data_IF_779946688982
#
_entry.id   IF_779946688982
#
_cell.length_a   1.000
_cell.length_b   1.000
_cell.length_c   1.000
_cell.angle_alpha   90.00
_cell.angle_beta   90.00
_cell.angle_gamma   90.00
#
_symmetry.space_group_name_H-M   'P 1'
#
loop_
_entity.id
_entity.type
_entity.pdbx_description
1 polymer ?
#
# COMPACT_ATOMS: atom_id res chain seq x y z
N UNK A 1 -3.21 -24.77 -1.68
CA UNK A 1 -2.65 -24.16 -1.67
C UNK A 1 -1.05 -25.61 -0.53
N UNK A 2 0.06 -25.33 -0.87
CA UNK A 2 1.31 -25.79 -0.35
C UNK A 2 1.38 -25.18 1.08
N UNK A 3 1.64 -25.68 2.16
CA UNK A 3 2.04 -25.64 3.56
C UNK A 3 3.21 -24.68 3.55
N UNK A 4 3.98 -24.63 2.74
CA UNK A 4 5.25 -23.40 2.59
C UNK A 4 5.16 -22.96 2.08
N UNK A 5 3.67 -22.20 1.45
CA UNK A 5 3.96 -21.24 0.80
C UNK A 5 2.51 -20.63 1.75
N UNK A 6 2.09 -21.85 2.29
CA UNK A 6 0.72 -20.75 3.62
C UNK A 6 1.89 -20.33 4.63
N UNK A 7 2.91 -20.95 5.39
CA UNK A 7 3.66 -20.38 5.91
C UNK A 7 4.33 -18.63 6.15
N UNK A 8 5.12 -18.92 4.72
CA UNK A 8 5.48 -18.00 3.93
C UNK A 8 4.94 -16.57 4.07
N UNK A 9 3.71 -17.17 3.50
CA UNK A 9 2.26 -15.84 3.31
C UNK A 9 2.66 -14.97 4.85
N UNK A 10 1.90 -16.37 6.01
CA UNK A 10 1.59 -15.85 7.19
C UNK A 10 2.39 -14.99 8.23
N UNK A 11 3.86 -15.41 7.92
CA UNK A 11 5.10 -14.47 7.83
C UNK A 11 5.29 -13.24 7.72
N UNK A 12 5.02 -13.33 6.19
CA UNK A 12 5.19 -11.78 5.38
C UNK A 12 4.31 -11.34 5.35
N UNK A 13 3.12 -11.57 5.47
CA UNK A 13 1.59 -10.56 5.51
C UNK A 13 1.95 -10.27 6.94
N UNK A 14 2.22 -11.22 8.22
CA UNK A 14 2.17 -10.26 9.76
C UNK A 14 3.12 -9.31 9.69
N UNK A 15 4.74 -9.45 8.75
CA UNK A 15 5.60 -8.37 9.36
C UNK A 15 5.15 -6.99 8.64
N UNK A 16 4.60 -7.63 7.68
CA UNK A 16 4.15 -6.35 6.66
C UNK A 16 2.91 -5.17 7.28
N UNK A 17 2.18 -6.00 7.72
CA UNK A 17 1.07 -5.45 8.45
C UNK A 17 1.75 -4.56 9.47
N UNK A 18 2.83 -5.58 10.38
CA UNK A 18 3.34 -4.47 11.78
C UNK A 18 3.97 -3.42 11.11
N UNK A 19 4.77 -3.19 10.29
CA UNK A 19 5.41 -2.32 9.50
C UNK A 19 5.10 -1.50 8.37
N UNK A 20 3.43 -1.53 8.60
CA UNK A 20 3.04 -0.62 7.20
C UNK A 20 2.84 0.63 7.67
N UNK A 21 2.90 1.20 9.36
CA UNK A 21 3.12 2.95 9.44
C UNK A 21 4.86 3.17 9.25
N UNK A 22 5.62 2.61 9.16
CA UNK A 22 7.32 2.49 8.99
C UNK A 22 7.41 2.72 7.47
N UNK A 23 6.98 1.86 6.74
CA UNK A 23 6.57 1.96 5.05
C UNK A 23 6.08 2.89 4.71
N UNK A 24 5.15 3.33 4.86
CA UNK A 24 4.28 4.68 4.63
C UNK A 24 4.99 5.80 4.59
N UNK A 25 5.74 5.67 5.74
CA UNK A 25 7.14 7.03 5.72
C UNK A 25 7.30 6.99 3.91
N UNK A 26 8.18 6.30 3.62
CA UNK A 26 8.79 5.64 2.40
C UNK A 26 7.93 6.44 1.22
N UNK A 27 6.39 6.41 1.22
CA UNK A 27 5.83 6.87 0.61
C UNK A 27 5.81 8.43 0.33
N UNK A 28 5.32 8.98 1.81
CA UNK A 28 5.79 10.59 2.19
C UNK A 28 6.60 11.36 1.80
N UNK A 29 7.81 10.46 2.13
CA UNK A 29 9.36 11.10 0.83
C UNK A 29 8.97 10.94 -0.59
N UNK A 30 8.70 9.98 -0.98
CA UNK A 30 8.39 10.33 -2.66
C UNK A 30 7.32 11.21 -2.63
N UNK A 31 6.21 11.54 -2.48
CA UNK A 31 5.54 13.13 -2.37
C UNK A 31 6.38 14.21 -2.39
N UNK A 32 7.50 14.00 -1.50
CA UNK A 32 8.51 15.07 -1.42
C UNK A 32 9.33 15.11 -1.89
N UNK A 33 9.87 14.30 -2.70
CA UNK A 33 11.14 14.31 -3.37
C UNK A 33 10.89 14.85 -4.77
N UNK A 34 11.94 16.33 -5.04
CA UNK A 34 11.60 16.88 -6.33
C UNK A 34 12.26 16.02 -7.13
N UNK A 35 13.28 15.18 -6.92
CA UNK A 35 14.03 14.40 -7.81
C UNK A 35 13.08 13.34 -8.63
N UNK A 36 12.29 12.68 -8.07
CA UNK A 36 11.12 11.60 -8.77
C UNK A 36 10.38 12.70 -10.05
N UNK A 37 9.35 11.92 -10.40
CA UNK A 37 8.76 12.39 -11.36
C UNK A 37 7.66 12.62 -11.30
N UNK A 38 6.49 14.04 -11.52
CA UNK A 38 5.76 14.06 -10.75
C UNK A 38 4.77 13.16 -10.99
N UNK A 39 4.38 12.50 -12.14
CA UNK A 39 3.41 11.67 -12.02
C UNK A 39 3.60 10.19 -10.88
N UNK A 40 5.11 10.21 -10.44
CA UNK A 40 5.08 9.01 -9.69
C UNK A 40 5.04 9.64 -8.24
N UNK A 41 5.32 10.81 -8.03
CA UNK A 41 5.11 11.35 -6.79
C UNK A 41 3.65 11.90 -6.65
N UNK A 42 2.54 11.64 -7.31
CA UNK A 42 0.84 12.07 -7.62
C UNK A 42 0.96 10.68 -7.18
N UNK A 43 1.69 9.57 -7.87
CA UNK A 43 1.21 8.35 -7.47
C UNK A 43 1.09 7.73 -5.62
N UNK A 44 2.47 7.92 -5.17
CA UNK A 44 2.79 7.85 -4.30
C UNK A 44 1.54 8.56 -3.01
N UNK A 45 1.69 10.02 -3.46
CA UNK A 45 0.04 10.61 -2.13
C UNK A 45 -1.33 10.53 -2.67
N UNK A 46 -1.64 9.55 -3.69
CA UNK A 46 -2.50 8.65 -3.83
C UNK A 46 -2.96 7.29 -3.24
N UNK A 47 -1.43 6.88 -3.05
CA UNK A 47 -1.26 5.51 -2.24
C UNK A 47 -1.35 5.88 -0.38
N UNK A 48 -0.73 6.55 -0.15
CA UNK A 48 -0.90 7.52 1.33
C UNK A 48 -2.20 7.84 1.62
N UNK A 49 -3.13 8.74 0.67
CA UNK A 49 -4.13 8.91 1.15
C UNK A 49 -5.15 7.40 1.10
N UNK A 50 -5.09 6.79 -0.33
CA UNK A 50 -5.55 5.63 0.22
C UNK A 50 -5.66 4.60 1.65
N UNK A 51 -4.53 4.89 1.83
CA UNK A 51 -4.06 3.89 3.09
C UNK A 51 -4.80 4.45 4.48
N UNK A 52 -4.51 5.94 4.58
CA UNK A 52 -4.90 6.85 5.73
C UNK A 52 -6.12 7.01 6.39
N UNK A 53 -7.03 6.58 4.76
CA UNK A 53 -8.64 7.28 4.21
C UNK A 53 -9.08 5.93 5.34
N UNK A 54 -10.28 6.31 6.42
CA UNK A 54 -10.99 4.87 7.08
C UNK A 54 -11.46 3.87 5.99
N UNK A 55 -11.31 2.87 7.12
CA UNK A 55 -11.76 1.23 6.59
C UNK A 55 -12.70 1.10 7.45
N UNK A 56 -13.50 0.56 6.93
CA UNK A 56 -14.98 -0.87 7.13
C UNK A 56 -14.69 -1.65 8.26
N UNK A 57 -14.86 -1.08 9.79
CA UNK A 57 -14.77 -1.86 10.93
C UNK A 57 -15.29 -3.11 11.16
N UNK A 58 -16.49 -3.20 10.24
CA UNK A 58 -16.61 -4.87 10.44
C UNK A 58 -15.98 -5.44 9.86
N UNK A 59 -14.31 -5.60 9.12
CA UNK A 59 -13.66 -6.40 8.63
C UNK A 59 -12.52 -6.55 9.86
N UNK A 60 -12.32 -7.50 10.22
CA UNK A 60 -11.10 -8.13 10.92
C UNK A 60 -10.16 -7.04 10.70
N UNK A 61 -8.96 -6.56 11.57
CA UNK A 61 -8.09 -5.52 11.60
C UNK A 61 -7.05 -5.99 10.25
N UNK A 62 -6.35 -7.04 10.46
CA UNK A 62 -5.28 -8.05 9.87
C UNK A 62 -5.73 -8.18 8.40
N UNK A 63 -7.20 -8.97 8.31
CA UNK A 63 -7.59 -8.68 6.91
C UNK A 63 -7.73 -7.23 6.20
N UNK A 64 -8.19 -6.55 6.93
CA UNK A 64 -8.78 -4.98 6.38
C UNK A 64 -7.62 -4.44 5.69
N UNK A 65 -6.73 -4.19 6.18
CA UNK A 65 -5.33 -3.86 5.94
C UNK A 65 -4.54 -4.44 4.98
N UNK A 66 -4.92 -6.13 4.66
CA UNK A 66 -3.96 -6.26 3.28
C UNK A 66 -3.91 -5.79 2.43
N UNK A 67 -4.76 -5.36 1.88
CA UNK A 67 -4.98 -4.36 0.66
C UNK A 67 -4.20 -3.54 0.63
N UNK A 68 -3.99 -2.40 1.64
CA UNK A 68 -2.97 -1.50 1.94
C UNK A 68 -1.69 -1.72 2.01
N UNK A 69 -1.06 -3.02 2.44
CA UNK A 69 0.08 -3.67 2.55
C UNK A 69 0.82 -4.02 0.91
N UNK A 70 -0.17 -4.82 0.52
CA UNK A 70 -0.15 -5.19 -1.13
C UNK A 70 0.24 -3.63 -2.02
N UNK A 71 -1.07 -2.94 -1.83
CA UNK A 71 -0.64 -1.25 -2.96
C UNK A 71 0.00 -0.93 -2.50
N UNK A 72 0.82 -0.44 -1.16
CA UNK A 72 2.04 0.11 -0.72
C UNK A 72 3.31 -0.71 -1.56
N UNK A 73 3.49 -1.86 -1.87
CA UNK A 73 4.24 -2.70 -2.14
C UNK A 73 4.11 -2.20 -3.53
N UNK A 74 3.35 -2.46 -4.19
CA UNK A 74 2.75 -2.04 -5.71
C UNK A 74 3.67 -0.48 -5.82
N UNK A 75 3.04 0.28 -5.08
CA UNK A 75 3.38 1.84 -5.49
C UNK A 75 4.93 1.71 -5.08
N UNK A 76 5.63 1.15 -4.29
CA UNK A 76 7.35 1.15 -4.54
C UNK A 76 7.80 0.39 -5.23
N UNK A 77 7.50 -0.67 -5.82
CA UNK A 77 7.64 -0.84 -7.11
C UNK A 77 7.74 -0.11 -8.00
N UNK A 78 6.70 0.68 -8.42
CA UNK A 78 6.60 1.66 -9.83
C UNK A 78 7.53 2.89 -9.10
N UNK A 79 7.55 3.37 -8.05
CA UNK A 79 8.30 4.10 -8.07
C UNK A 79 9.66 3.69 -8.68
N UNK A 80 10.53 2.91 -8.20
CA UNK A 80 11.70 2.44 -8.76
C UNK A 80 11.48 2.38 -9.92
N UNK A 81 10.52 1.52 -11.02
CA UNK A 81 10.52 2.21 -12.35
C UNK A 81 10.08 2.61 -13.17
N UNK A 82 9.06 3.88 -12.63
CA UNK A 82 9.03 5.10 -13.18
C UNK A 82 9.24 6.35 -13.08
N UNK A 83 9.86 6.16 -11.80
CA UNK A 83 10.25 7.43 -11.07
C UNK A 83 11.32 8.52 -11.70
N UNK A 84 12.68 8.03 -12.80
CA UNK A 84 12.70 8.94 -13.42
C UNK A 84 14.36 8.33 -13.18
N UNK A 85 15.08 9.51 -13.44
CA UNK A 85 16.56 9.96 -12.86
C UNK A 85 16.72 10.23 -11.44
N UNK A 86 15.77 10.05 -10.44
CA UNK A 86 16.07 10.24 -9.17
C UNK A 86 15.52 8.78 -8.40
N UNK A 87 14.84 8.31 -9.49
CA UNK A 87 14.71 6.42 -8.69
C UNK A 87 15.49 5.89 -8.48
N UNK A 88 16.82 5.67 -8.86
CA UNK A 88 18.16 4.92 -8.36
C UNK A 88 18.23 5.42 -7.00
N UNK A 89 18.33 7.04 -6.72
CA UNK A 89 19.11 7.74 -5.62
C UNK A 89 17.74 7.30 -4.13
N UNK A 90 16.86 7.39 -4.73
CA UNK A 90 15.80 7.26 -3.86
C UNK A 90 15.77 5.36 -3.36
N UNK A 91 15.85 4.90 -4.18
CA UNK A 91 15.99 3.23 -3.85
C UNK A 91 17.16 2.84 -2.98
N UNK A 92 18.50 3.81 -3.55
CA UNK A 92 19.66 3.52 -2.11
C UNK A 92 19.49 4.15 -1.47
N UNK A 93 18.41 4.83 -1.08
CA UNK A 93 18.16 5.98 0.24
C UNK A 93 17.55 4.96 1.11
N UNK A 94 16.78 3.88 0.51
CA UNK A 94 15.79 3.11 1.12
C UNK A 94 16.13 1.61 0.96
N UNK A 95 17.10 0.50 0.89
CA UNK A 95 17.92 -0.20 0.33
C UNK A 95 17.29 -1.12 0.93
N UNK A 96 17.00 -0.97 2.43
CA UNK A 96 16.84 -1.76 3.76
C UNK A 96 15.25 -2.60 3.51
N UNK A 97 14.48 -1.08 2.78
CA UNK A 97 12.88 -1.80 2.97
C UNK A 97 12.56 -2.13 0.92
N UNK A 98 13.49 -1.85 0.19
CA UNK A 98 13.32 -2.35 -0.87
C UNK A 98 13.71 -3.49 -0.83
N UNK A 99 15.19 -4.29 -0.39
CA UNK A 99 15.67 -5.60 -0.56
C UNK A 99 14.82 -6.48 -0.17
N UNK A 100 13.10 -6.34 0.32
CA UNK A 100 12.15 -7.73 -0.05
C UNK A 100 11.65 -7.35 -0.38
N UNK A 101 11.48 -6.01 -1.54
CA UNK A 101 10.16 -6.00 -1.98
C UNK A 101 9.69 -6.83 -3.15
N UNK A 102 10.93 -7.56 -4.10
CA UNK A 102 10.40 -8.15 -4.94
C UNK A 102 10.03 -9.81 -4.55
N UNK A 103 10.39 -10.06 -3.48
CA UNK A 103 10.37 -11.53 -2.72
C UNK A 103 9.19 -11.36 -2.16
N UNK A 104 8.41 -10.41 -1.57
CA UNK A 104 7.09 -10.27 -1.20
C UNK A 104 5.98 -10.06 -2.90
N UNK A 105 6.37 -9.62 -3.50
CA UNK A 105 5.29 -8.78 -4.50
C UNK A 105 5.23 -10.76 -4.84
N UNK A 106 6.43 -11.51 -5.18
CA UNK A 106 6.35 -12.75 -5.82
C UNK A 106 5.92 -13.67 -4.90
N UNK A 107 6.03 -13.28 -3.63
CA UNK A 107 4.78 -14.69 -2.66
C UNK A 107 3.11 -13.53 -3.01
N UNK A 108 3.32 -12.61 -2.60
CA UNK A 108 1.13 -11.60 -3.03
C UNK A 108 0.99 -12.35 -4.23
N UNK A 109 1.47 -12.79 -5.00
CA UNK A 109 1.50 -13.06 -6.74
C UNK A 109 0.33 -14.50 -6.46
N UNK A 110 1.75 -15.23 -6.19
CA UNK A 110 1.99 -16.64 -5.69
C UNK A 110 0.02 -17.15 -4.81
N UNK A 111 0.43 -16.26 -3.83
CA UNK A 111 -0.95 -16.60 -3.36
C UNK A 111 -2.56 -16.08 -3.53
N UNK A 112 -2.34 -14.93 -4.18
CA UNK A 112 -3.78 -14.06 -4.33
C UNK A 112 -4.01 -14.06 -6.09
N UNK A 113 -2.96 -14.97 -6.71
CA UNK A 113 -3.48 -14.98 -8.21
C UNK A 113 -3.06 -13.51 -8.98
N UNK A 114 -2.39 -13.64 -10.17
CA UNK A 114 -1.73 -12.46 -10.77
C UNK A 114 -3.26 -11.66 -11.20
N UNK A 115 -4.05 -11.80 -11.29
CA UNK A 115 -5.29 -11.32 -11.54
C UNK A 115 -6.00 -10.37 -10.31
N UNK A 116 -5.70 -10.72 -9.23
CA UNK A 116 -5.94 -9.71 -7.82
C UNK A 116 -5.03 -8.75 -7.96
N UNK A 117 -3.23 -8.87 -7.71
CA UNK A 117 -2.51 -8.36 -8.12
C UNK A 117 -2.42 -7.39 -9.43
N UNK A 118 -3.14 -7.76 -10.75
CA UNK A 118 -3.24 -7.20 -11.62
C UNK A 118 -4.06 -5.84 -11.28
N UNK A 119 -5.34 -6.33 -11.08
CA UNK A 119 -6.88 -5.65 -10.59
C UNK A 119 -5.95 -4.56 -9.34
N UNK A 120 -5.17 -4.34 -8.12
CA UNK A 120 -4.95 -3.88 -7.24
C UNK A 120 -4.23 -2.86 -7.91
N UNK A 121 -2.97 -3.27 -8.94
CA UNK A 121 -2.11 -2.02 -9.76
C UNK A 121 -2.97 -1.42 -10.80
N UNK A 122 -4.13 -1.84 -11.37
CA UNK A 122 -5.29 -1.01 -12.47
C UNK A 122 -6.02 -0.02 -11.68
N UNK A 123 -5.46 0.30 -10.44
CA UNK A 123 -6.55 1.14 -9.59
C UNK A 123 -5.91 2.23 -9.10
N UNK A 124 -4.44 2.79 -9.81
CA UNK A 124 -3.65 3.80 -10.16
C UNK A 124 -4.41 5.07 -10.52
N UNK A 125 -4.90 5.16 -11.43
CA UNK A 125 -5.95 6.21 -12.12
C UNK A 125 -6.69 6.49 -11.47
N UNK A 126 -7.78 5.40 -10.80
CA UNK A 126 -8.83 6.19 -9.97
C UNK A 126 -8.32 6.63 -8.41
N UNK A 127 -7.56 6.26 -7.92
CA UNK A 127 -6.98 6.50 -6.84
C UNK A 127 -6.72 7.90 -6.99
N UNK A 128 -5.68 8.08 -8.11
CA UNK A 128 -5.44 9.85 -8.07
C UNK A 128 -6.52 10.66 -8.37
N UNK A 129 -7.70 10.65 -8.40
CA UNK A 129 -9.01 11.26 -9.33
C UNK A 129 -9.26 11.63 -7.52
N UNK A 130 -9.12 11.01 -6.44
CA UNK A 130 -9.91 11.11 -5.06
C UNK A 130 -9.34 11.93 -4.30
N UNK A 131 -10.34 12.84 -3.91
CA UNK A 131 -10.18 14.46 -2.97
C UNK A 131 -10.16 13.59 -1.78
N UNK A 132 -9.26 14.17 -0.98
CA UNK A 132 -9.18 13.57 0.82
C UNK A 132 -9.14 15.52 1.68
N UNK A 133 -9.62 15.61 2.50
CA UNK A 133 -10.12 16.43 3.20
C UNK A 133 -10.06 17.97 2.07
N UNK A 134 -11.27 17.77 1.11
CA UNK A 134 -11.17 18.74 -0.45
C UNK A 134 -10.58 19.28 -0.81
N UNK A 135 -8.90 18.36 -1.03
CA UNK A 135 -8.05 18.89 -2.01
C UNK A 135 -7.72 17.89 -2.58
N UNK A 136 -7.79 18.16 -3.87
CA UNK A 136 -7.44 17.32 -5.08
C UNK A 136 -5.49 16.78 -5.05
N UNK A 137 -5.51 14.99 -5.29
CA UNK A 137 -4.49 14.10 -5.02
C UNK A 137 -2.99 15.02 -5.45
N UNK A 138 -3.50 15.54 -6.59
CA UNK A 138 -1.95 16.30 -7.38
C UNK A 138 -1.66 17.57 -6.11
N UNK A 139 -3.02 18.17 -5.49
CA UNK A 139 -2.10 19.71 -5.06
C UNK A 139 -1.17 18.57 -3.72
N UNK A 140 -1.45 17.65 -3.21
CA UNK A 140 -0.50 17.16 -2.14
C UNK A 140 1.16 16.93 -2.89
N UNK A 141 1.60 17.40 -4.23
CA UNK A 141 2.82 17.63 -4.33
C UNK A 141 3.24 18.60 -5.16
N UNK A 142 2.22 19.77 -5.69
CA UNK A 142 2.11 20.72 -6.10
C UNK A 142 2.53 21.93 -4.90
N UNK A 143 1.99 21.92 -3.81
CA UNK A 143 2.16 23.08 -3.08
C UNK A 143 2.20 22.06 -1.65
N UNK A 144 3.28 22.98 -0.74
CA UNK A 144 4.10 23.11 0.21
C UNK A 144 3.36 22.38 1.11
N UNK A 145 2.25 23.55 1.69
CA UNK A 145 1.71 23.05 2.67
C UNK A 145 0.42 22.48 2.86
N UNK A 146 0.02 22.12 1.91
CA UNK A 146 -0.59 20.43 1.14
C UNK A 146 0.03 19.52 1.21
N UNK A 147 0.61 19.61 1.01
CA UNK A 147 2.14 17.96 1.35
C UNK A 147 2.27 17.73 2.60
N UNK A 148 2.93 18.69 3.00
CA UNK A 148 3.28 19.03 4.93
C UNK A 148 1.51 18.84 5.55
N UNK A 149 0.56 18.69 5.25
CA UNK A 149 -0.44 18.51 5.77
C UNK A 149 -1.04 17.01 5.27
N UNK A 150 -0.57 16.41 4.54
CA UNK A 150 -0.48 15.08 3.86
C UNK A 150 0.45 14.45 4.86
N UNK A 151 1.20 14.98 4.97
CA UNK A 151 2.56 13.86 6.02
C UNK A 151 1.97 14.22 7.16
N UNK A 152 1.26 15.15 7.82
CA UNK A 152 0.95 15.13 9.12
C UNK A 152 -0.36 13.98 9.43
N UNK A 153 -1.00 13.97 8.46
CA UNK A 153 -2.08 12.93 8.20
C UNK A 153 -1.44 11.64 8.31
N UNK A 154 -0.17 11.17 7.68
CA UNK A 154 0.58 9.71 7.96
C UNK A 154 1.08 9.79 8.80
N UNK A 155 1.35 11.03 9.69
CA UNK A 155 2.11 10.23 10.60
C UNK A 155 1.17 9.84 12.24
N UNK A 156 -0.07 10.40 11.77
CA UNK A 156 -1.19 10.69 12.98
C UNK A 156 -1.97 9.53 12.60
N UNK A 157 -1.92 8.78 10.91
CA UNK A 157 -2.16 7.63 11.26
C UNK A 157 -0.91 6.25 11.59
N UNK A 158 0.10 6.40 11.39
CA UNK A 158 0.95 5.61 12.17
C UNK A 158 0.59 5.21 13.95
N UNK A 159 0.41 7.00 14.65
CA UNK A 159 0.03 6.92 15.91
C UNK A 159 -1.14 5.88 16.01
N UNK A 160 -2.04 5.88 15.30
CA UNK A 160 -3.40 5.39 15.70
C UNK A 160 -3.17 4.09 15.29
N UNK A 161 -2.44 3.26 14.88
CA UNK A 161 -2.53 2.28 14.05
C UNK A 161 -2.57 1.20 14.65
N UNK A 162 -3.98 -0.23 14.25
CA UNK A 162 -4.20 -0.98 15.63
C UNK A 162 -3.21 -2.14 15.52
N UNK A 163 -2.30 -2.22 14.54
CA UNK A 163 -1.91 -3.65 14.32
C UNK A 163 -0.40 -3.21 15.11
N UNK A 164 -0.47 -4.27 15.93
CA UNK A 164 1.17 -4.35 16.69
C UNK A 164 1.60 -6.02 16.59
N UNK A 165 2.88 -6.64 16.56
CA UNK A 165 2.96 -7.40 16.96
C UNK A 165 2.46 -8.30 18.32
N UNK A 166 1.91 -7.93 18.94
CA UNK A 166 1.38 -8.46 20.27
C UNK A 166 -0.13 -8.59 20.00
N UNK A 167 -0.97 -7.70 19.06
CA UNK A 167 -2.07 -7.68 18.64
C UNK A 167 -2.41 -8.33 17.57
N UNK A 168 -1.39 -9.06 16.82
CA UNK A 168 -1.13 -9.95 16.19
C UNK A 168 -1.46 -11.54 16.17
N UNK A 169 -0.58 -11.61 17.74
CA UNK A 169 -0.21 -13.29 18.51
C UNK A 169 -1.63 -13.73 18.36
N UNK A 170 -1.57 -14.52 17.14
CA UNK A 170 -2.60 -15.76 17.22
C UNK A 170 -3.74 -15.56 16.56
N UNK A 171 -3.51 -14.54 15.69
CA UNK A 171 -5.36 -13.84 15.19
C UNK A 171 -4.98 -14.20 13.45
N UNK A 172 -3.56 -14.09 12.83
CA UNK A 172 -3.18 -14.03 11.70
C UNK A 172 -2.75 -15.99 11.52
N UNK A 173 -3.77 -16.67 11.43
CA UNK A 173 -3.55 -18.56 11.59
C UNK A 173 -3.54 -18.66 9.95
N UNK A 174 -4.78 -18.25 8.87
CA UNK A 174 -5.00 -18.98 8.05
C UNK A 174 -4.73 -17.74 6.94
N UNK A 175 -4.73 -18.30 5.64
CA UNK A 175 -4.49 -17.36 4.30
C UNK A 175 -5.88 -17.30 4.02
N UNK A 176 -6.76 -17.97 3.66
CA UNK A 176 -8.18 -18.43 3.38
C UNK A 176 -8.69 -16.98 3.64
N UNK A 177 -9.02 -15.98 4.48
CA UNK A 177 -9.91 -14.94 5.08
C UNK A 177 -9.06 -13.86 4.00
N UNK A 178 -7.70 -13.42 3.90
CA UNK A 178 -7.37 -12.41 2.84
C UNK A 178 -7.29 -12.63 1.67
N UNK A 179 -7.40 -14.05 1.01
CA UNK A 179 -7.64 -14.20 -0.27
C UNK A 179 -9.47 -14.10 -0.93
N UNK A 180 -10.23 -14.51 0.56
CA UNK A 180 -12.03 -13.85 0.41
C UNK A 180 -11.79 -12.91 -0.15
N UNK A 181 -11.09 -12.12 0.99
CA UNK A 181 -11.57 -10.56 1.38
C UNK A 181 -11.39 -9.56 -0.17
N UNK A 182 -9.91 -10.18 -0.69
CA UNK A 182 -9.58 -9.46 -2.17
C UNK A 182 -9.89 -9.63 -3.26
N UNK A 183 -10.30 -11.26 -3.20
CA UNK A 183 -11.13 -11.54 -4.56
C UNK A 183 -12.52 -10.94 -4.79
N UNK A 184 -12.97 -10.69 -3.12
CA UNK A 184 -14.66 -9.99 -3.17
C UNK A 184 -14.50 -8.55 -3.55
N UNK A 185 -13.79 -8.15 -3.06
CA UNK A 185 -13.61 -6.86 -3.30
C UNK A 185 -13.43 -6.27 -4.48
N UNK A 186 -12.17 -7.02 -5.46
CA UNK A 186 -12.04 -7.24 -6.80
C UNK A 186 -13.28 -7.44 -7.52
N UNK A 187 -14.02 -8.42 -7.53
CA UNK A 187 -15.44 -8.34 -7.95
C UNK A 187 -16.72 -7.57 -7.66
N UNK A 188 -16.72 -6.44 -7.00
CA UNK A 188 -17.08 -5.55 -6.52
C UNK A 188 -17.03 -4.10 -7.32
N UNK A 189 -15.47 -4.18 -7.25
CA UNK A 189 -15.39 -2.88 -8.28
C UNK A 189 -15.17 -3.65 -9.66
N UNK A 190 -15.65 -4.60 -10.57
CA UNK A 190 -15.34 -4.97 -11.47
C UNK A 190 -17.21 -5.11 -11.86
N UNK A 191 -18.05 -5.24 -11.04
CA UNK A 191 -19.37 -4.81 -11.19
C UNK A 191 -19.62 -3.30 -11.42
N UNK A 192 -19.17 -2.52 -10.74
CA UNK A 192 -19.44 -0.91 -10.84
C UNK A 192 -19.04 -0.71 -11.91
N UNK A 193 -18.04 -1.20 -12.91
CA UNK A 193 -17.59 -0.62 -14.06
C UNK A 193 -18.74 -0.94 -14.90
N UNK A 194 -19.47 -2.02 -15.25
CA UNK A 194 -20.13 -2.87 -15.72
C UNK A 194 -21.42 -2.29 -15.67
N UNK A 195 -21.54 -1.44 -14.85
CA UNK A 195 -22.84 -0.72 -14.92
C UNK A 195 -22.62 0.74 -15.25
#
# INVERSE_FOLDING_TARGET
>A
MDKELERSFLETISRTLVSLPFDLKLLLEAVADPDLEHATRVLAASTVVHIITPKDGNIEAPVRFAEDVIQLRLALAKIVAEGGEGAPAFKERFAEEYGRLDEELELFRKVFSDDVVAWLDSRWPALAKVVYAKKKIPMFVDDEEVGTFLYDEGLKFGTNYPITEKSLAGRVKQVQPFIDHLTRKRDQDKKKITT
#
